data_IF_846310131033
#
_entry.id   IF_846310131033
#
_cell.length_a   1.000
_cell.length_b   1.000
_cell.length_c   1.000
_cell.angle_alpha   90.00
_cell.angle_beta   90.00
_cell.angle_gamma   90.00
#
_symmetry.space_group_name_H-M   'P 1'
#
loop_
_entity.id
_entity.type
_entity.pdbx_description
1 polymer ?
#
# COMPACT_ATOMS: atom_id res chain seq x y z
N UNK A 1 20.76 72.20 62.51
CA UNK A 1 19.60 72.71 61.71
C UNK A 1 19.40 71.96 60.36
N UNK A 2 18.41 72.21 59.29
CA UNK A 2 18.03 71.40 58.36
C UNK A 2 18.92 72.13 56.52
N UNK A 3 18.57 71.17 55.44
CA UNK A 3 17.96 70.20 55.66
C UNK A 3 18.69 68.58 54.90
N UNK A 4 18.09 67.48 54.04
CA UNK A 4 17.20 67.70 53.16
C UNK A 4 16.74 66.02 53.01
N UNK A 5 15.76 65.22 52.60
CA UNK A 5 15.92 65.33 51.02
C UNK A 5 14.59 64.86 51.22
N UNK A 6 13.23 65.65 50.81
CA UNK A 6 12.41 64.90 49.87
C UNK A 6 11.73 63.93 48.52
N UNK A 7 11.66 63.15 48.35
CA UNK A 7 11.30 62.36 46.53
C UNK A 7 10.70 61.24 46.82
N UNK A 8 9.76 60.69 46.98
CA UNK A 8 8.82 59.68 46.47
C UNK A 8 7.71 59.50 45.95
N UNK A 9 7.38 60.00 44.96
CA UNK A 9 6.04 59.75 44.05
C UNK A 9 6.06 59.36 42.96
N UNK A 10 5.75 57.92 43.23
CA UNK A 10 5.69 56.71 42.40
C UNK A 10 4.30 57.00 41.71
N UNK A 11 4.39 57.54 40.65
CA UNK A 11 2.94 57.89 40.18
C UNK A 11 3.09 56.54 39.06
N UNK A 12 1.50 55.47 39.64
CA UNK A 12 1.32 54.12 38.86
C UNK A 12 -0.03 54.27 38.13
N UNK A 13 0.40 54.77 36.78
CA UNK A 13 -0.32 54.35 35.87
C UNK A 13 -0.09 53.20 35.25
N UNK A 14 -1.38 52.86 35.88
CA UNK A 14 -1.40 51.13 35.22
C UNK A 14 -2.70 51.31 34.61
N UNK A 15 -2.85 51.04 33.08
CA UNK A 15 -3.96 50.82 32.19
C UNK A 15 -5.07 50.33 32.75
N UNK A 16 -6.02 50.83 32.37
CA UNK A 16 -7.70 50.45 32.42
C UNK A 16 -7.60 49.35 31.37
N UNK A 17 -7.63 48.14 31.98
CA UNK A 17 -8.50 46.87 31.18
C UNK A 17 -9.72 47.03 30.59
N UNK A 18 -9.96 47.57 30.12
CA UNK A 18 -11.73 47.80 29.72
C UNK A 18 -12.16 47.14 28.25
N UNK A 19 -12.24 46.09 28.25
CA UNK A 19 -12.20 45.39 26.87
C UNK A 19 -12.55 43.88 26.69
N UNK A 20 -12.28 43.55 27.65
CA UNK A 20 -12.88 42.06 27.86
C UNK A 20 -14.47 41.85 28.01
N UNK A 21 -14.88 41.93 26.44
CA UNK A 21 -16.33 41.55 27.13
C UNK A 21 -16.82 40.28 27.28
N UNK A 22 -17.36 39.91 27.99
CA UNK A 22 -17.77 38.40 28.10
C UNK A 22 -18.15 37.61 26.88
N UNK A 23 -16.85 36.87 26.27
CA UNK A 23 -17.55 36.03 25.20
C UNK A 23 -18.59 35.58 25.19
N UNK A 24 -19.16 35.20 24.20
CA UNK A 24 -20.88 34.73 24.53
C UNK A 24 -20.98 33.03 24.54
N UNK A 25 -20.13 32.32 25.97
CA UNK A 25 -20.17 31.10 25.75
C UNK A 25 -21.90 30.65 26.14
N UNK A 26 -22.29 30.21 24.99
CA UNK A 26 -23.92 30.02 25.16
C UNK A 26 -24.23 29.43 26.37
N UNK A 27 -25.22 30.79 27.09
CA UNK A 27 -25.58 30.35 28.26
C UNK A 27 -26.45 28.91 28.32
N UNK A 28 -26.04 27.80 29.39
CA UNK A 28 -26.70 26.82 28.82
C UNK A 28 -28.23 26.61 29.13
N UNK A 29 -29.45 26.43 28.32
CA UNK A 29 -30.67 26.79 28.82
C UNK A 29 -30.94 25.48 30.10
N UNK A 30 -31.16 26.08 31.30
CA UNK A 30 -31.36 25.10 32.59
C UNK A 30 -33.06 24.20 32.39
N UNK A 31 -33.54 24.66 31.32
CA UNK A 31 -34.59 23.37 31.48
C UNK A 31 -34.34 22.41 30.33
N UNK A 32 -33.22 22.77 28.91
CA UNK A 32 -32.42 21.49 28.35
C UNK A 32 -31.51 21.07 29.01
N UNK A 33 -31.29 21.22 29.87
CA UNK A 33 -30.16 21.09 30.99
C UNK A 33 -30.88 19.57 31.95
N UNK A 34 -31.85 20.09 32.18
CA UNK A 34 -32.76 19.24 33.32
C UNK A 34 -33.33 17.84 32.51
N UNK A 35 -33.64 18.53 31.39
CA UNK A 35 -34.12 17.18 30.64
C UNK A 35 -32.83 16.38 30.14
N UNK A 36 -32.06 16.76 29.66
CA UNK A 36 -30.28 16.28 29.55
C UNK A 36 -30.06 15.05 30.60
N UNK A 37 -30.29 15.66 32.01
CA UNK A 37 -30.12 15.24 33.48
C UNK A 37 -31.05 13.92 33.28
N UNK A 38 -32.37 14.14 33.24
CA UNK A 38 -33.47 13.32 33.85
C UNK A 38 -32.98 11.89 32.23
N UNK A 39 -32.96 12.59 31.38
CA UNK A 39 -32.88 11.65 29.84
C UNK A 39 -31.43 10.40 30.24
N UNK A 40 -30.34 10.65 30.88
CA UNK A 40 -29.31 10.23 31.28
C UNK A 40 -29.40 9.28 32.53
N UNK A 41 -30.35 9.66 33.42
CA UNK A 41 -31.40 8.41 34.15
C UNK A 41 -32.36 7.51 33.84
N UNK A 42 -33.17 8.07 32.70
CA UNK A 42 -33.94 7.05 31.76
C UNK A 42 -33.22 5.67 31.45
N UNK A 43 -32.00 6.31 30.75
CA UNK A 43 -30.67 5.88 29.67
C UNK A 43 -30.54 4.45 30.68
N UNK A 44 -29.66 5.01 32.13
CA UNK A 44 -29.39 4.20 32.77
C UNK A 44 -30.27 3.19 33.25
N UNK A 45 -31.41 3.33 33.39
CA UNK A 45 -32.32 2.64 34.39
C UNK A 45 -33.03 1.70 32.45
N UNK A 46 -32.23 1.97 31.45
CA UNK A 46 -32.54 0.82 30.17
C UNK A 46 -34.03 1.91 29.81
N UNK A 47 -34.99 2.77 30.30
CA UNK A 47 -36.08 2.82 29.52
C UNK A 47 -35.51 3.96 28.36
N UNK A 48 -35.70 3.48 27.58
CA UNK A 48 -35.03 3.55 25.84
C UNK A 48 -35.79 4.76 25.77
N UNK A 49 -37.17 4.23 25.55
CA UNK A 49 -38.33 4.86 24.90
C UNK A 49 -38.73 6.50 25.79
N UNK A 50 -38.54 6.23 27.07
CA UNK A 50 -38.44 7.30 27.47
C UNK A 50 -37.34 8.60 27.79
N UNK A 51 -36.25 7.77 27.54
CA UNK A 51 -35.18 8.89 27.10
C UNK A 51 -34.83 9.41 25.88
N UNK A 52 -35.42 8.81 25.03
CA UNK A 52 -35.58 9.39 23.57
C UNK A 52 -36.90 10.62 23.50
N UNK A 53 -37.96 10.29 24.16
CA UNK A 53 -39.58 11.25 24.09
C UNK A 53 -38.78 12.55 25.39
N UNK A 54 -37.69 12.44 26.11
CA UNK A 54 -37.15 13.54 26.65
C UNK A 54 -35.99 14.22 26.22
N UNK A 55 -35.34 13.33 25.22
CA UNK A 55 -34.33 14.13 24.73
C UNK A 55 -34.80 14.64 23.80
N UNK A 56 -35.65 14.46 22.83
CA UNK A 56 -36.58 14.73 21.78
C UNK A 56 -36.97 15.98 21.96
N UNK A 57 -37.39 16.16 22.81
CA UNK A 57 -38.25 17.63 23.83
C UNK A 57 -37.20 18.76 24.11
N UNK A 58 -35.72 18.20 24.32
CA UNK A 58 -34.63 18.64 24.63
C UNK A 58 -34.00 19.24 23.65
N UNK A 59 -34.13 18.24 22.85
CA UNK A 59 -33.63 18.78 21.38
C UNK A 59 -34.55 20.25 21.04
N UNK A 60 -36.06 19.96 20.97
CA UNK A 60 -36.59 21.33 20.16
C UNK A 60 -36.14 22.12 20.82
N UNK A 61 -36.05 22.61 21.87
CA UNK A 61 -35.46 23.78 22.75
C UNK A 61 -33.89 24.29 22.23
N UNK A 62 -33.11 23.12 22.26
CA UNK A 62 -32.13 23.34 21.72
C UNK A 62 -31.73 22.78 20.54
N UNK A 63 -31.61 23.30 19.30
CA UNK A 63 -31.59 21.78 18.12
C UNK A 63 -30.18 22.60 17.96
N UNK A 64 -29.13 22.54 18.50
CA UNK A 64 -27.33 22.92 18.33
C UNK A 64 -26.95 22.15 19.39
N UNK A 65 -27.19 21.87 20.34
CA UNK A 65 -26.50 21.10 21.33
C UNK A 65 -25.94 19.62 21.44
N UNK A 66 -24.78 20.06 20.77
CA UNK A 66 -24.39 18.84 21.12
C UNK A 66 -24.34 17.48 21.62
N UNK A 67 -24.35 17.74 23.03
CA UNK A 67 -24.30 16.59 24.23
C UNK A 67 -26.03 15.86 24.14
N UNK A 68 -26.82 16.73 23.66
CA UNK A 68 -28.12 16.25 23.02
C UNK A 68 -28.07 15.26 22.14
N UNK A 69 -27.87 15.88 20.87
CA UNK A 69 -27.36 14.89 19.80
C UNK A 69 -26.13 13.19 20.24
N UNK A 70 -25.74 13.84 21.06
CA UNK A 70 -24.67 12.43 21.88
C UNK A 70 -25.57 11.59 22.58
N UNK A 71 -26.38 11.97 23.39
CA UNK A 71 -27.39 11.17 24.14
C UNK A 71 -28.31 10.42 23.19
N UNK A 72 -28.91 11.28 22.20
CA UNK A 72 -30.10 10.81 21.71
C UNK A 72 -29.22 9.44 20.54
N UNK A 73 -28.36 9.39 20.16
CA UNK A 73 -27.25 8.51 19.39
C UNK A 73 -26.92 7.54 19.92
N UNK A 74 -26.48 7.29 21.58
CA UNK A 74 -26.41 6.36 22.37
C UNK A 74 -27.87 5.90 22.78
N UNK A 75 -29.07 6.98 22.96
CA UNK A 75 -30.23 6.01 23.21
C UNK A 75 -30.74 4.82 21.75
N UNK A 76 -30.52 5.79 20.72
CA UNK A 76 -30.83 5.22 19.49
C UNK A 76 -29.99 3.52 19.13
N UNK A 77 -28.57 3.74 19.59
CA UNK A 77 -27.61 2.63 19.80
C UNK A 77 -28.33 1.01 20.37
N UNK A 78 -28.50 1.62 21.62
CA UNK A 78 -29.64 0.59 22.47
C UNK A 78 -30.87 0.00 21.83
N UNK A 79 -31.29 0.83 21.44
CA UNK A 79 -32.88 0.89 20.72
C UNK A 79 -32.05 -0.31 19.34
N UNK A 80 -31.19 -0.23 19.61
CA UNK A 80 -31.10 -1.16 17.29
C UNK A 80 -30.83 -0.20 16.30
N UNK A 81 -31.15 1.48 16.49
CA UNK A 81 -31.10 2.01 15.55
C UNK A 81 -30.11 2.40 14.92
N UNK A 82 -28.95 1.45 14.64
CA UNK A 82 -27.72 2.09 14.10
C UNK A 82 -27.19 3.35 13.52
N UNK A 83 -27.83 3.18 12.00
CA UNK A 83 -27.99 4.55 11.36
C UNK A 83 -27.98 5.71 11.93
N UNK A 84 -29.32 5.65 13.11
CA UNK A 84 -29.47 7.32 13.57
C UNK A 84 -29.03 7.30 14.47
N UNK A 85 -27.97 6.46 15.04
CA UNK A 85 -27.07 6.53 15.94
C UNK A 85 -25.55 7.35 16.04
N UNK A 86 -25.18 6.51 14.52
CA UNK A 86 -24.23 6.76 14.14
C UNK A 86 -24.37 8.51 13.42
N UNK A 87 -25.67 9.04 12.68
CA UNK A 87 -25.73 10.13 12.31
C UNK A 87 -25.93 11.41 12.55
N UNK A 88 -26.32 10.97 14.24
CA UNK A 88 -26.74 11.96 15.67
C UNK A 88 -25.24 11.79 16.20
N UNK A 89 -24.54 11.09 16.12
CA UNK A 89 -23.08 11.40 16.66
C UNK A 89 -22.10 11.82 15.66
N UNK A 90 -21.91 11.77 14.51
CA UNK A 90 -21.47 12.81 13.63
C UNK A 90 -21.72 14.13 13.71
N UNK A 91 -23.41 14.16 13.75
CA UNK A 91 -23.74 15.64 13.26
C UNK A 91 -23.17 16.43 14.93
N UNK A 92 -23.32 15.39 16.16
CA UNK A 92 -23.12 16.06 17.77
C UNK A 92 -21.32 16.33 17.64
N UNK A 93 -20.72 15.75 16.68
CA UNK A 93 -19.38 15.99 16.90
C UNK A 93 -18.93 17.10 16.05
N UNK A 94 -19.74 17.40 15.01
CA UNK A 94 -19.73 18.53 14.15
C UNK A 94 -19.92 19.96 15.21
N UNK A 95 -20.73 20.06 15.64
CA UNK A 95 -21.02 20.96 16.51
C UNK A 95 -20.63 20.87 17.76
N UNK A 96 -19.86 20.06 18.64
CA UNK A 96 -18.71 20.32 19.81
C UNK A 96 -17.82 20.94 20.08
N UNK A 97 -17.18 21.22 18.87
CA UNK A 97 -16.19 22.50 18.82
C UNK A 97 -15.06 21.95 19.39
N UNK A 98 -14.66 22.50 20.25
CA UNK A 98 -12.94 22.40 21.01
C UNK A 98 -13.44 21.55 22.16
N UNK A 99 -14.56 21.23 22.84
CA UNK A 99 -14.81 20.14 23.37
C UNK A 99 -14.14 18.75 22.63
N UNK A 100 -12.98 18.19 23.47
CA UNK A 100 -12.29 17.14 22.96
C UNK A 100 -13.28 15.93 23.19
N UNK A 101 -13.47 15.93 24.38
CA UNK A 101 -14.04 14.64 25.59
C UNK A 101 -15.23 13.86 24.72
N UNK A 102 -16.41 15.20 24.48
CA UNK A 102 -17.32 14.96 23.50
C UNK A 102 -17.34 14.70 22.38
N UNK A 103 -16.31 14.72 21.47
CA UNK A 103 -15.72 14.75 20.04
C UNK A 103 -14.89 12.80 20.20
N UNK A 104 -14.10 12.74 21.03
CA UNK A 104 -13.75 11.34 21.26
C UNK A 104 -15.12 10.33 22.00
N UNK A 105 -16.09 10.83 22.71
CA UNK A 105 -17.30 10.05 23.46
C UNK A 105 -18.04 9.51 21.61
N UNK A 106 -18.48 10.63 20.94
CA UNK A 106 -18.80 10.26 19.78
C UNK A 106 -18.26 9.74 18.67
N UNK A 107 -16.61 9.90 18.06
CA UNK A 107 -15.66 9.22 17.44
C UNK A 107 -16.12 7.40 18.36
N UNK A 108 -16.18 7.02 19.28
CA UNK A 108 -16.82 6.16 20.11
C UNK A 108 -18.35 5.44 19.60
N UNK A 109 -19.06 6.41 20.02
CA UNK A 109 -20.42 5.81 19.83
C UNK A 109 -20.75 5.17 17.81
N UNK A 110 -20.13 6.16 16.96
CA UNK A 110 -19.94 5.87 15.58
C UNK A 110 -19.42 4.73 15.06
N UNK A 111 -17.80 4.25 15.60
CA UNK A 111 -17.53 3.35 15.54
C UNK A 111 -18.43 1.87 16.19
N UNK A 112 -19.16 2.04 17.34
CA UNK A 112 -19.93 1.04 18.21
C UNK A 112 -21.06 0.75 17.12
N UNK A 113 -21.48 1.90 16.93
CA UNK A 113 -22.69 1.86 15.65
C UNK A 113 -22.66 0.87 14.41
N UNK A 114 -21.45 1.47 14.01
CA UNK A 114 -21.40 0.48 12.86
C UNK A 114 -20.94 -0.71 12.88
N UNK A 115 -19.95 -1.12 14.18
CA UNK A 115 -19.63 -2.70 14.48
C UNK A 115 -21.34 -3.47 14.65
N UNK A 116 -21.82 -2.78 15.18
CA UNK A 116 -23.33 -3.88 15.85
C UNK A 116 -23.68 -3.28 15.07
N UNK A 117 -23.89 -2.51 13.16
CA UNK A 117 -24.48 -2.69 11.90
C UNK A 117 -24.21 -3.88 11.19
N UNK A 118 -22.51 -3.65 11.37
CA UNK A 118 -22.12 -4.67 10.56
C UNK A 118 -22.29 -6.46 11.14
N UNK A 119 -22.29 -6.59 12.49
CA UNK A 119 -22.74 -7.82 13.40
C UNK A 119 -24.14 -8.57 12.41
N UNK A 120 -25.45 -7.30 12.55
CA UNK A 120 -26.75 -7.63 12.06
C UNK A 120 -26.87 -7.61 10.60
N UNK A 121 -26.07 -7.09 9.64
CA UNK A 121 -26.16 -7.08 8.36
C UNK A 121 -25.45 -8.36 8.14
N UNK A 122 -24.52 -8.85 8.82
CA UNK A 122 -23.56 -9.98 8.74
C UNK A 122 -24.78 -11.73 8.11
N UNK A 123 -24.84 -11.90 6.71
CA UNK A 123 -26.01 -13.01 7.31
C UNK A 123 -25.59 -13.81 8.31
N UNK A 124 -26.76 -14.64 9.15
CA UNK A 124 -26.65 -15.89 9.87
C UNK A 124 -25.82 -17.10 8.91
N UNK A 125 -24.78 -16.74 8.24
CA UNK A 125 -24.26 -18.16 7.80
C UNK A 125 -23.75 -18.98 8.58
N UNK A 126 -24.40 -20.32 8.57
CA UNK A 126 -24.47 -21.06 9.68
C UNK A 126 -22.94 -21.71 9.94
N UNK A 127 -22.29 -21.60 11.35
CA UNK A 127 -20.95 -22.14 11.52
C UNK A 127 -20.75 -23.34 10.75
N UNK A 128 -21.55 -24.23 10.56
CA UNK A 128 -21.26 -25.41 9.97
C UNK A 128 -20.96 -25.55 8.02
N UNK A 129 -21.38 -24.48 7.85
CA UNK A 129 -21.07 -23.81 6.09
C UNK A 129 -19.52 -23.05 6.71
N UNK A 130 -19.14 -22.48 7.29
CA UNK A 130 -17.96 -21.68 7.83
C UNK A 130 -16.86 -22.68 7.55
N UNK A 131 -17.40 -23.92 8.54
CA UNK A 131 -16.39 -24.98 8.78
C UNK A 131 -15.85 -25.85 7.71
N UNK A 132 -16.99 -25.85 6.67
CA UNK A 132 -16.44 -27.10 5.84
C UNK A 132 -15.90 -25.87 5.17
N UNK A 133 -16.35 -24.74 4.63
CA UNK A 133 -15.47 -23.76 3.70
C UNK A 133 -13.96 -23.66 4.34
N UNK A 134 -13.59 -23.59 5.36
CA UNK A 134 -11.93 -23.34 6.11
C UNK A 134 -11.75 -25.26 5.90
N UNK A 135 -12.20 -26.40 5.93
CA UNK A 135 -11.90 -27.41 5.88
C UNK A 135 -11.32 -27.96 4.32
N UNK A 136 -12.50 -27.35 3.24
CA UNK A 136 -12.07 -27.68 1.89
C UNK A 136 -10.81 -26.57 1.72
N UNK A 137 -10.17 -25.87 2.02
CA UNK A 137 -9.45 -24.61 1.93
C UNK A 137 -7.90 -25.26 2.38
N UNK A 138 -7.95 -25.91 3.54
CA UNK A 138 -6.98 -26.26 4.37
C UNK A 138 -6.95 -27.72 3.44
N UNK A 139 -7.39 -28.35 2.87
CA UNK A 139 -7.06 -29.55 2.18
C UNK A 139 -6.66 -29.22 0.73
N UNK A 140 -7.13 -27.71 0.04
CA UNK A 140 -6.51 -27.71 -1.19
C UNK A 140 -5.01 -26.63 -1.04
N UNK A 141 -5.27 -26.44 0.09
CA UNK A 141 -3.28 -25.88 0.79
C UNK A 141 -2.37 -26.88 0.95
N UNK A 142 -3.04 -28.10 1.45
CA UNK A 142 -2.06 -29.40 1.72
C UNK A 142 -1.82 -30.15 0.83
N UNK A 143 -2.95 -30.19 -0.38
CA UNK A 143 -2.48 -30.49 -1.64
C UNK A 143 -1.81 -30.20 -2.57
N UNK A 144 -1.40 -28.70 -2.70
CA UNK A 144 -0.57 -27.98 -3.16
C UNK A 144 1.33 -28.25 -2.63
N UNK A 145 0.78 -28.13 -1.41
CA UNK A 145 2.41 -28.45 -0.71
C UNK A 145 3.11 -29.57 -1.25
N UNK A 146 1.93 -30.53 -0.97
CA UNK A 146 2.37 -32.16 -1.70
C UNK A 146 2.52 -32.11 -2.83
N UNK A 147 2.05 -31.05 -4.04
CA UNK A 147 2.04 -30.91 -5.28
C UNK A 147 4.00 -30.34 -5.36
N UNK A 148 3.83 -29.34 -4.39
CA UNK A 148 5.34 -28.72 -5.02
C UNK A 148 6.09 -30.02 -4.01
N UNK A 149 6.11 -30.01 -3.14
CA UNK A 149 7.30 -31.01 -2.40
C UNK A 149 7.63 -32.12 -3.60
N UNK A 150 6.62 -33.26 -4.47
CA UNK A 150 7.04 -34.10 -5.62
C UNK A 150 7.43 -33.34 -6.22
N UNK A 151 7.52 -32.24 -7.01
CA UNK A 151 7.89 -31.38 -8.25
C UNK A 151 9.42 -31.10 -7.59
N UNK A 152 9.51 -30.93 -6.56
CA UNK A 152 11.22 -31.03 -5.69
C UNK A 152 12.11 -32.09 -6.22
N UNK A 153 11.15 -33.51 -5.26
CA UNK A 153 11.86 -34.38 -5.25
C UNK A 153 12.10 -35.07 -6.70
N UNK A 154 11.56 -34.65 -7.64
CA UNK A 154 11.62 -34.97 -8.68
C UNK A 154 12.87 -34.38 -9.58
N UNK A 155 13.01 -33.13 -9.71
CA UNK A 155 13.89 -32.78 -9.48
C UNK A 155 15.31 -32.92 -9.54
N UNK A 156 14.93 -33.06 -8.06
CA UNK A 156 16.39 -34.19 -7.30
C UNK A 156 16.91 -35.45 -8.09
N UNK A 157 16.19 -36.17 -8.36
CA UNK A 157 15.72 -37.40 -9.25
C UNK A 157 16.47 -36.77 -10.16
N UNK A 158 15.88 -36.18 -10.79
CA UNK A 158 16.51 -35.55 -11.98
C UNK A 158 17.92 -35.85 -12.33
N UNK A 159 17.96 -34.36 -11.38
CA UNK A 159 19.90 -33.75 -11.39
C UNK A 159 20.66 -35.22 -11.05
N UNK A 160 20.34 -36.47 -10.09
CA UNK A 160 20.88 -37.40 -10.06
C UNK A 160 20.73 -38.31 -11.07
N UNK A 161 19.93 -38.55 -12.03
CA UNK A 161 19.85 -39.15 -13.36
C UNK A 161 21.02 -38.79 -14.14
N UNK A 162 20.66 -36.76 -14.48
CA UNK A 162 22.23 -36.54 -15.43
C UNK A 162 23.20 -36.44 -14.84
N UNK A 163 23.42 -36.66 -13.17
CA UNK A 163 25.17 -36.74 -13.02
C UNK A 163 25.65 -37.69 -13.40
N UNK A 164 24.13 -39.41 -12.85
CA UNK A 164 24.83 -40.33 -13.00
C UNK A 164 25.05 -40.65 -14.36
N UNK A 165 24.22 -40.29 -15.76
CA UNK A 165 24.70 -40.19 -16.61
C UNK A 165 25.59 -39.66 -17.38
N UNK A 166 25.95 -38.12 -17.18
CA UNK A 166 27.65 -37.79 -17.51
C UNK A 166 28.35 -38.50 -16.72
N UNK A 167 28.45 -39.40 -15.61
CA UNK A 167 29.79 -40.11 -15.54
C UNK A 167 29.92 -41.45 -15.98
N UNK A 168 28.75 -42.04 -16.79
CA UNK A 168 28.65 -43.14 -17.33
C UNK A 168 29.13 -42.58 -19.07
N UNK A 169 29.32 -41.13 -19.43
CA UNK A 169 29.90 -40.54 -20.65
C UNK A 169 31.00 -40.06 -20.19
N UNK A 170 31.85 -40.69 -19.47
CA UNK A 170 33.02 -40.21 -19.11
C UNK A 170 33.85 -40.76 -20.06
N UNK A 171 34.50 -40.17 -21.15
CA UNK A 171 35.15 -40.03 -22.45
C UNK A 171 36.30 -41.33 -21.98
N UNK A 172 36.70 -42.50 -22.63
CA UNK A 172 37.83 -42.58 -22.26
C UNK A 172 39.44 -41.82 -22.45
N UNK A 173 39.79 -41.63 -21.84
CA UNK A 173 41.02 -40.68 -21.79
C UNK A 173 41.94 -41.28 -22.77
N UNK A 174 42.34 -42.17 -22.83
CA UNK A 174 43.70 -43.27 -23.71
C UNK A 174 43.10 -43.48 -25.33
N UNK A 175 41.89 -42.98 -25.29
CA UNK A 175 41.25 -43.18 -26.50
C UNK A 175 41.14 -42.55 -28.06
N UNK A 176 41.61 -41.28 -28.00
CA UNK A 176 41.41 -40.10 -28.78
C UNK A 176 42.14 -39.29 -28.24
N UNK A 177 43.22 -39.58 -28.63
CA UNK A 177 44.69 -38.23 -28.75
C UNK A 177 44.56 -38.39 -30.67
N UNK A 178 43.81 -37.60 -31.36
CA UNK A 178 44.00 -37.08 -32.45
C UNK A 178 45.49 -36.76 -32.68
N UNK A 179 46.67 -36.79 -33.28
CA UNK A 179 47.55 -36.38 -34.08
C UNK A 179 47.28 -34.85 -34.77
N UNK A 180 47.40 -34.23 -33.78
CA UNK A 180 47.38 -32.36 -34.87
C UNK A 180 48.21 -32.13 -35.76
N UNK A 181 47.98 -32.71 -36.89
CA UNK A 181 49.26 -32.28 -37.90
C UNK A 181 49.01 -30.84 -38.19
N UNK A 182 49.50 -29.78 -38.21
CA UNK A 182 49.36 -28.57 -38.58
C UNK A 182 49.68 -28.03 -39.91
N UNK A 183 49.87 -29.35 -40.83
CA UNK A 183 49.35 -29.25 -42.23
C UNK A 183 48.03 -29.01 -43.02
N UNK A 184 47.45 -29.70 -42.20
CA UNK A 184 45.83 -29.79 -42.54
C UNK A 184 44.75 -28.56 -42.52
N UNK A 185 45.14 -27.52 -41.80
CA UNK A 185 44.78 -26.19 -41.77
C UNK A 185 44.74 -24.90 -42.49
N UNK A 186 45.29 -25.28 -43.87
CA UNK A 186 45.58 -24.60 -44.80
C UNK A 186 45.78 -24.76 -46.31
N UNK A 187 44.37 -25.50 -46.99
CA UNK A 187 44.17 -25.78 -48.20
C UNK A 187 42.46 -26.15 -48.27
N UNK A 188 41.74 -24.95 -48.25
CA UNK A 188 40.20 -25.65 -48.76
C UNK A 188 39.34 -24.88 -48.25
N UNK A 189 37.85 -24.02 -48.99
CA UNK A 189 37.28 -23.62 -47.90
C UNK A 189 36.17 -24.50 -47.60
N UNK A 190 34.98 -24.47 -46.32
CA UNK A 190 34.80 -25.65 -45.31
C UNK A 190 33.54 -25.28 -46.69
N UNK A 191 32.80 -26.83 -46.53
CA UNK A 191 31.77 -27.31 -47.08
C UNK A 191 30.49 -27.09 -46.74
N UNK A 192 29.51 -26.92 -47.64
CA UNK A 192 28.40 -25.77 -47.60
C UNK A 192 27.56 -26.39 -46.15
N UNK A 193 27.76 -27.85 -45.80
CA UNK A 193 27.37 -27.81 -44.33
C UNK A 193 27.64 -27.32 -43.08
N UNK A 194 29.17 -27.33 -43.64
CA UNK A 194 29.97 -26.74 -42.57
C UNK A 194 29.58 -25.27 -42.05
N UNK A 195 29.60 -24.47 -43.28
CA UNK A 195 29.09 -23.33 -43.94
C UNK A 195 27.47 -23.05 -42.62
N UNK A 196 26.48 -23.58 -42.77
CA UNK A 196 25.39 -24.15 -42.37
C UNK A 196 26.00 -24.27 -40.79
N UNK A 197 26.10 -24.80 -40.34
CA UNK A 197 26.12 -25.49 -39.33
C UNK A 197 26.77 -24.03 -37.91
N UNK A 198 27.74 -23.64 -38.65
CA UNK A 198 28.74 -22.39 -38.24
C UNK A 198 27.85 -20.99 -37.92
N UNK A 199 26.55 -20.84 -38.67
CA UNK A 199 25.81 -19.48 -38.53
C UNK A 199 24.76 -20.14 -37.13
N UNK A 200 24.71 -21.39 -36.78
CA UNK A 200 24.19 -21.79 -35.52
C UNK A 200 24.88 -21.68 -33.99
N UNK A 201 25.91 -21.88 -34.61
CA UNK A 201 26.89 -22.37 -33.21
C UNK A 201 27.81 -20.90 -32.46
N UNK A 202 27.01 -19.82 -31.78
CA UNK A 202 27.62 -18.75 -31.22
C UNK A 202 28.33 -18.81 -30.28
N UNK A 203 29.46 -18.32 -30.26
CA UNK A 203 30.16 -17.44 -29.18
C UNK A 203 30.92 -16.24 -29.47
N UNK A 204 31.20 -16.20 -30.25
CA UNK A 204 32.67 -15.27 -30.96
C UNK A 204 32.72 -13.77 -31.37
N UNK A 205 31.09 -13.14 -30.85
CA UNK A 205 31.29 -11.46 -31.21
C UNK A 205 30.94 -10.98 -29.56
N UNK A 206 32.21 -11.47 -28.83
CA UNK A 206 32.95 -10.37 -27.46
C UNK A 206 33.77 -10.03 -28.10
N UNK A 207 33.99 -8.38 -27.56
CA UNK A 207 34.54 -7.42 -27.89
C UNK A 207 35.15 -7.33 -28.93
N UNK A 208 34.54 -5.87 -30.09
CA UNK A 208 35.07 -4.88 -30.45
C UNK A 208 35.10 -4.45 -31.32
N UNK A 209 34.85 -5.06 -32.64
CA UNK A 209 34.36 -4.66 -33.69
C UNK A 209 33.42 -4.59 -34.87
N UNK A 210 32.62 -3.29 -34.27
CA UNK A 210 31.33 -3.17 -35.55
C UNK A 210 31.75 -3.48 -36.80
N UNK A 211 31.68 -3.92 -37.99
CA UNK A 211 31.78 -3.98 -39.35
C UNK A 211 32.06 -2.43 -40.16
N UNK A 212 32.55 -2.11 -40.61
CA UNK A 212 33.03 -0.97 -41.21
C UNK A 212 31.32 -0.36 -42.07
N UNK A 213 31.06 -1.21 -42.73
CA UNK A 213 29.72 -0.87 -43.16
C UNK A 213 28.13 -0.91 -42.33
N UNK A 214 28.82 -1.09 -41.13
CA UNK A 214 27.05 -0.85 -40.03
C UNK A 214 27.15 0.04 -38.97
N UNK A 215 28.32 0.92 -39.06
CA UNK A 215 28.47 1.85 -38.40
C UNK A 215 27.62 3.25 -38.59
N UNK A 216 26.75 3.54 -37.62
CA UNK A 216 26.25 4.69 -38.10
C UNK A 216 27.26 5.65 -39.09
N UNK A 217 26.56 6.66 -39.75
CA UNK A 217 27.17 7.72 -40.79
C UNK A 217 27.40 8.79 -39.70
N UNK A 218 27.96 10.22 -39.84
CA UNK A 218 28.60 11.17 -38.75
C UNK A 218 27.47 12.19 -38.62
N UNK A 219 27.57 11.90 -37.61
CA UNK A 219 26.74 13.24 -37.13
C UNK A 219 25.39 12.05 -36.02
N UNK A 220 24.68 10.51 -36.88
CA UNK A 220 24.10 10.24 -36.40
C UNK A 220 24.41 9.27 -35.18
N UNK A 221 23.35 8.67 -34.39
CA UNK A 221 24.19 7.32 -34.07
C UNK A 221 23.11 5.94 -33.69
N UNK A 222 23.63 4.72 -33.68
CA UNK A 222 22.81 3.49 -33.43
C UNK A 222 23.75 2.60 -32.14
N UNK A 223 22.00 2.36 -31.45
CA UNK A 223 21.87 1.25 -30.80
C UNK A 223 22.22 0.05 -31.22
N UNK A 224 22.93 -0.94 -30.54
CA UNK A 224 23.56 -2.63 -30.79
C UNK A 224 23.53 -3.54 -29.60
N UNK A 225 22.93 -4.30 -29.76
CA UNK A 225 22.91 -5.32 -29.30
C UNK A 225 23.92 -6.36 -29.37
N UNK A 226 24.39 -7.33 -28.27
CA UNK A 226 25.83 -8.42 -28.66
C UNK A 226 25.29 -9.15 -28.96
N UNK A 227 23.90 -9.77 -28.72
CA UNK A 227 23.34 -11.22 -29.23
C UNK A 227 22.41 -10.96 -30.92
N UNK A 228 22.81 -9.70 -31.37
CA UNK A 228 22.25 -9.84 -32.58
C UNK A 228 22.85 -10.09 -33.96
N UNK A 229 22.72 -10.31 -34.90
CA UNK A 229 23.76 -10.51 -35.79
C UNK A 229 23.45 -8.87 -36.63
N UNK A 230 24.73 -8.63 -37.04
CA UNK A 230 24.72 -7.07 -37.86
C UNK A 230 23.88 -6.87 -38.51
N UNK A 231 23.05 -7.50 -39.32
CA UNK A 231 22.08 -7.46 -40.40
C UNK A 231 20.65 -7.33 -39.43
N UNK A 232 20.55 -7.20 -38.37
CA UNK A 232 19.17 -7.08 -37.52
C UNK A 232 18.95 -6.51 -36.87
N UNK A 233 20.55 -5.67 -36.47
CA UNK A 233 20.33 -4.27 -35.85
C UNK A 233 19.88 -3.15 -36.36
N UNK A 234 18.92 -2.45 -35.04
CA UNK A 234 18.29 -1.61 -35.60
C UNK A 234 18.95 -0.08 -36.52
N UNK A 235 18.34 0.65 -37.45
CA UNK A 235 18.63 1.26 -37.90
C UNK A 235 19.32 2.72 -37.14
N UNK A 236 20.25 3.14 -37.69
CA UNK A 236 20.57 4.78 -37.18
C UNK A 236 19.54 5.94 -37.31
N UNK A 237 19.72 6.51 -35.71
CA UNK A 237 18.91 7.65 -35.54
C UNK A 237 19.38 8.93 -34.80
N UNK A 238 18.60 9.62 -34.10
CA UNK A 238 19.32 10.93 -33.39
C UNK A 238 20.22 10.86 -32.32
N UNK A 239 21.23 10.90 -32.00
CA UNK A 239 21.94 10.65 -31.11
C UNK A 239 21.59 10.76 -29.45
N UNK A 240 20.15 12.02 -28.81
CA UNK A 240 19.94 12.32 -28.16
C UNK A 240 18.99 11.42 -27.42
N UNK A 241 18.16 11.31 -28.56
CA UNK A 241 16.80 10.51 -28.52
C UNK A 241 17.22 8.86 -28.05
N UNK A 242 17.90 8.34 -28.81
CA UNK A 242 18.86 7.41 -28.51
C UNK A 242 19.54 7.07 -27.25
N UNK A 243 19.91 7.80 -27.04
CA UNK A 243 20.54 7.91 -25.55
C UNK A 243 19.53 7.81 -24.40
N UNK A 244 18.73 8.52 -24.55
CA UNK A 244 17.06 8.84 -23.49
C UNK A 244 16.83 7.43 -23.69
N UNK A 245 16.37 6.49 -24.44
CA UNK A 245 15.83 5.45 -24.65
C UNK A 245 16.70 4.31 -24.63
N UNK A 246 18.21 4.30 -24.42
CA UNK A 246 18.92 3.22 -24.37
C UNK A 246 18.13 2.23 -23.63
N UNK A 247 18.29 0.76 -24.42
CA UNK A 247 18.02 -0.66 -23.36
C UNK A 247 19.10 -1.15 -22.69
N UNK A 248 18.52 -1.63 -21.50
CA UNK A 248 19.90 -2.87 -20.90
C UNK A 248 20.31 -3.84 -21.46
N UNK A 249 21.84 -3.98 -21.85
CA UNK A 249 22.35 -4.49 -22.12
C UNK A 249 22.71 -4.56 -24.07
N UNK A 250 22.08 -3.21 -24.38
CA UNK A 250 22.80 -2.33 -25.53
C UNK A 250 23.73 -1.33 -25.16
N UNK A 251 24.58 -1.39 -26.15
CA UNK A 251 25.93 -0.11 -26.74
C UNK A 251 25.04 0.68 -27.75
N UNK A 252 25.72 2.20 -27.53
CA UNK A 252 25.56 3.48 -27.98
C UNK A 252 26.62 3.25 -28.75
N UNK A 253 27.03 3.42 -30.08
CA UNK A 253 27.56 3.83 -31.29
C UNK A 253 27.34 4.74 -31.80
N UNK A 254 28.50 5.86 -31.93
CA UNK A 254 28.40 6.93 -32.48
C UNK A 254 29.29 7.21 -33.90
N UNK A 255 28.67 7.95 -34.98
CA UNK A 255 29.24 7.92 -36.13
C UNK A 255 29.92 9.42 -36.84
#
# INVERSE_FOLDING_TARGET
MWPALLLSTAAALFCAAAGAAPSSARQANPAASALLESAAQDLHAGQLDRAAATLERALRIEPRNPAILHYLGQTRLQQGQYQQAEALAAKSSTLAGSDHNLRESNAWLIAEARQAAEQNLAPAVDDSERLALQQLLDEEIERRRQAEAQAHALREQLGEQERTQATAAEWPADEFQPEWNDSDLMDGPPSPELQKAAFHAGHEWGMGRIPRGHRPPPGLCRIWFPDRPPGRQPPPGNCDALHYHMPAGAWLIRG
#
